data_IF_220821018550
#
_entry.id   IF_220821018550
#
_cell.length_a   1.000
_cell.length_b   1.000
_cell.length_c   1.000
_cell.angle_alpha   90.00
_cell.angle_beta   90.00
_cell.angle_gamma   90.00
#
_symmetry.space_group_name_H-M   'P 1'
#
loop_
_entity.id
_entity.type
_entity.pdbx_description
1 polymer ?
#
# COMPACT_ATOMS: atom_id res chain seq x y z
N UNK A 1 -10.35 23.59 9.20
CA UNK A 1 -8.97 23.11 9.59
C UNK A 1 -7.99 22.98 8.70
N UNK A 2 -6.68 23.14 8.93
CA UNK A 2 -5.84 23.23 8.22
C UNK A 2 -4.94 22.04 8.45
N UNK A 3 -4.06 21.31 7.27
CA UNK A 3 -3.30 20.21 7.73
C UNK A 3 -2.19 20.32 6.69
N UNK A 4 -1.00 20.13 7.61
CA UNK A 4 0.81 19.83 6.72
C UNK A 4 0.66 17.87 6.82
N UNK A 5 0.64 17.76 5.25
CA UNK A 5 1.23 16.56 5.11
C UNK A 5 2.38 16.62 5.11
N UNK A 6 3.15 15.53 5.42
CA UNK A 6 4.94 15.35 5.56
C UNK A 6 4.58 13.82 5.12
N UNK A 7 5.07 13.39 3.76
CA UNK A 7 5.62 12.39 3.34
C UNK A 7 6.96 12.65 2.69
N UNK A 8 7.69 11.25 2.31
CA UNK A 8 8.94 10.98 1.74
C UNK A 8 8.81 11.16 0.16
N UNK A 9 7.29 10.90 -0.27
CA UNK A 9 6.91 11.16 -1.80
C UNK A 9 6.21 11.98 -2.13
N UNK A 10 5.89 12.35 -2.80
CA UNK A 10 4.30 13.06 -3.14
C UNK A 10 4.76 13.44 -5.22
N UNK A 11 3.46 13.12 -5.54
CA UNK A 11 3.59 13.22 -7.25
C UNK A 11 4.50 14.74 -7.55
N UNK A 12 5.09 14.41 -8.57
CA UNK A 12 6.14 15.43 -9.13
C UNK A 12 5.12 16.30 -10.53
N UNK A 13 3.85 15.52 -10.82
CA UNK A 13 3.87 16.13 -12.05
C UNK A 13 2.29 15.80 -12.13
N UNK A 14 1.41 15.81 -12.97
CA UNK A 14 -0.13 15.54 -12.94
C UNK A 14 -0.18 14.00 -13.39
N UNK A 15 0.59 13.40 -14.01
CA UNK A 15 0.70 12.04 -14.23
C UNK A 15 1.03 11.17 -13.89
N UNK A 16 1.95 11.68 -12.52
CA UNK A 16 2.80 10.70 -12.08
C UNK A 16 2.12 9.78 -11.13
N UNK A 17 2.32 8.57 -11.24
CA UNK A 17 2.11 7.34 -10.56
C UNK A 17 2.96 7.19 -9.21
N UNK A 18 3.66 8.37 -9.00
CA UNK A 18 4.19 7.83 -7.43
C UNK A 18 3.24 8.18 -5.70
N UNK A 19 3.31 6.97 -5.38
CA UNK A 19 1.99 7.19 -4.04
C UNK A 19 0.70 7.61 -4.32
N UNK A 20 -0.11 6.94 -5.16
CA UNK A 20 -1.17 7.69 -5.78
C UNK A 20 -2.43 7.64 -4.80
N UNK A 21 -2.47 6.76 -3.50
CA UNK A 21 -3.39 6.75 -2.59
C UNK A 21 -3.08 7.67 -1.99
N UNK A 22 -1.56 8.51 -1.74
CA UNK A 22 -1.77 9.90 -0.65
C UNK A 22 -2.18 11.08 -1.12
N UNK A 23 -2.06 10.97 -2.70
CA UNK A 23 -2.53 12.64 -3.43
C UNK A 23 -4.15 11.97 -3.31
N UNK A 24 -4.84 10.77 -3.49
CA UNK A 24 -6.12 10.40 -3.26
C UNK A 24 -6.52 11.20 -1.98
N UNK A 25 -5.78 10.26 -0.91
CA UNK A 25 -6.11 10.91 0.59
C UNK A 25 -6.36 12.43 0.73
N UNK A 26 -4.78 13.03 0.41
CA UNK A 26 -5.26 14.57 0.19
C UNK A 26 -6.36 15.11 -0.86
N UNK A 27 -6.55 15.05 -1.53
CA UNK A 27 -7.96 15.28 -2.58
C UNK A 27 -9.52 14.82 -1.62
N UNK A 28 -9.48 14.14 -1.08
CA UNK A 28 -10.73 13.76 -0.50
C UNK A 28 -10.85 14.29 0.84
N UNK A 29 -9.52 14.63 1.39
CA UNK A 29 -9.47 15.40 2.95
C UNK A 29 -9.96 16.99 1.97
N UNK A 30 -9.54 17.50 1.03
CA UNK A 30 -9.86 18.68 0.33
C UNK A 30 -11.51 18.79 0.63
N UNK A 31 -11.78 17.55 -0.05
CA UNK A 31 -12.88 17.46 -0.56
C UNK A 31 -13.90 17.37 0.84
N UNK A 32 -13.45 17.16 1.74
CA UNK A 32 -14.29 17.05 3.18
C UNK A 32 -13.79 18.97 3.77
N UNK A 33 -13.67 19.74 3.17
CA UNK A 33 -13.04 21.10 3.48
C UNK A 33 -12.17 21.38 4.63
N UNK A 34 -10.92 20.23 4.03
CA UNK A 34 -9.25 20.34 5.17
C UNK A 34 -8.94 21.18 4.60
N UNK A 35 -8.23 22.20 4.66
CA UNK A 35 -6.91 22.91 3.87
C UNK A 35 -5.69 22.33 4.06
N UNK A 36 -5.08 21.77 2.85
CA UNK A 36 -3.84 21.02 3.04
C UNK A 36 -2.76 21.21 2.03
N UNK A 37 -1.59 21.60 2.79
CA UNK A 37 -0.22 21.60 2.51
C UNK A 37 0.47 20.77 2.26
N UNK A 38 1.61 19.85 1.72
CA UNK A 38 1.99 19.00 1.33
C UNK A 38 3.61 19.35 1.79
N UNK A 39 4.53 18.63 2.59
CA UNK A 39 5.86 18.85 2.87
C UNK A 39 5.91 17.69 2.37
N UNK A 40 7.35 17.98 1.27
CA UNK A 40 8.11 16.79 0.27
C UNK A 40 9.23 16.80 0.40
N UNK A 41 10.46 16.42 0.17
CA UNK A 41 11.65 16.36 -0.51
C UNK A 41 11.78 16.44 -2.03
N UNK A 42 12.79 17.38 -2.33
CA UNK A 42 12.61 18.07 -3.89
C UNK A 42 13.59 16.22 -4.54
N UNK A 43 13.32 16.90 -6.11
CA UNK A 43 13.60 15.53 -6.75
C UNK A 43 14.64 16.25 -7.81
N UNK A 44 15.54 15.79 -8.37
CA UNK A 44 16.60 16.58 -9.45
C UNK A 44 16.22 18.02 -9.72
N UNK A 45 16.20 18.47 -8.68
CA UNK A 45 16.48 20.01 -8.26
C UNK A 45 14.55 19.92 -8.58
N UNK A 46 13.69 19.52 -8.73
CA UNK A 46 11.99 20.29 -8.79
C UNK A 46 11.47 20.95 -7.29
N UNK A 47 11.24 22.31 -7.63
CA UNK A 47 11.01 23.40 -6.78
C UNK A 47 9.47 22.92 -6.55
N UNK A 48 9.41 23.80 -5.22
CA UNK A 48 7.92 24.21 -5.01
C UNK A 48 6.94 24.15 -5.96
N UNK A 49 6.01 23.37 -5.85
CA UNK A 49 4.59 23.55 -7.11
C UNK A 49 3.29 23.45 -6.56
N UNK A 50 2.14 23.55 -7.79
CA UNK A 50 0.93 23.21 -6.98
C UNK A 50 0.27 22.12 -7.71
N UNK A 51 0.08 20.70 -7.53
CA UNK A 51 -0.58 20.11 -7.75
C UNK A 51 -2.01 19.84 -7.88
N UNK A 52 -3.56 19.97 -8.38
CA UNK A 52 -4.42 19.46 -8.19
C UNK A 52 -5.06 20.58 -6.97
N UNK A 53 -4.68 22.03 -6.94
CA UNK A 53 -5.17 22.97 -6.33
C UNK A 53 -4.05 22.71 -5.20
N UNK A 54 -3.12 21.69 -4.75
CA UNK A 54 -2.82 21.24 -3.44
C UNK A 54 -1.34 21.75 -3.70
N UNK A 55 -1.22 22.88 -2.42
CA UNK A 55 0.50 23.13 -2.69
C UNK A 55 1.56 22.16 -2.34
N UNK A 56 2.13 21.92 -2.92
CA UNK A 56 3.38 21.28 -2.43
C UNK A 56 4.65 21.87 -2.26
N UNK A 57 5.04 21.97 -0.93
CA UNK A 57 6.33 22.75 -0.49
C UNK A 57 7.49 21.25 -0.84
N UNK A 58 8.61 21.87 -1.52
CA UNK A 58 9.58 21.03 -1.67
C UNK A 58 10.93 21.45 -0.95
N UNK A 59 11.61 20.72 -0.35
CA UNK A 59 13.05 21.09 0.40
C UNK A 59 13.67 20.18 0.07
N UNK A 60 15.06 21.14 -0.64
CA UNK A 60 16.42 20.95 -0.89
C UNK A 60 17.37 19.94 -0.57
N UNK A 61 17.85 19.63 -0.25
CA UNK A 61 18.54 17.99 0.67
C UNK A 61 20.19 18.28 0.20
N UNK A 62 20.16 18.60 -1.41
CA UNK A 62 21.68 18.21 -2.01
C UNK A 62 21.47 19.25 -3.06
N UNK A 63 22.64 19.15 -4.04
CA UNK A 63 22.73 19.39 -5.36
C UNK A 63 21.72 18.58 -6.64
N UNK A 64 20.88 19.36 -7.02
CA UNK A 64 19.56 18.36 -8.30
C UNK A 64 20.22 17.43 -8.76
N UNK A 65 21.60 16.93 -9.08
CA UNK A 65 21.72 15.63 -9.08
C UNK A 65 21.78 14.37 -8.34
N UNK A 66 22.08 15.27 -7.38
CA UNK A 66 21.72 14.08 -6.07
C UNK A 66 20.55 14.15 -5.52
N UNK A 67 19.71 14.51 -5.29
CA UNK A 67 18.37 14.60 -5.01
C UNK A 67 17.12 13.83 -5.60
N UNK A 68 18.03 12.32 -5.11
CA UNK A 68 17.44 10.93 -5.66
C UNK A 68 17.18 10.06 -4.80
N UNK A 69 17.07 10.15 -3.42
CA UNK A 69 17.09 9.43 -2.17
C UNK A 69 15.73 8.88 -1.93
N UNK A 70 14.33 9.34 -2.57
CA UNK A 70 13.16 8.81 -2.08
C UNK A 70 12.63 8.40 -3.27
N UNK A 71 11.78 8.86 -4.45
CA UNK A 71 10.97 8.84 -5.39
C UNK A 71 11.48 7.23 -6.16
N UNK A 72 11.42 6.72 -6.69
CA UNK A 72 11.14 5.67 -7.51
C UNK A 72 10.96 4.14 -7.11
N UNK A 73 12.08 3.55 -6.22
CA UNK A 73 12.09 2.55 -6.17
C UNK A 73 11.84 2.90 -4.32
N UNK A 74 12.07 4.05 -4.23
CA UNK A 74 12.00 4.45 -2.19
C UNK A 74 13.28 4.12 -1.59
N UNK A 75 13.52 5.01 -0.66
CA UNK A 75 14.79 4.81 0.39
C UNK A 75 15.83 3.61 0.59
N UNK A 76 14.61 2.82 1.42
CA UNK A 76 15.29 1.47 1.86
C UNK A 76 16.50 0.70 0.68
N UNK A 77 15.75 0.97 -0.73
CA UNK A 77 16.22 0.11 -1.62
C UNK A 77 17.30 0.66 -2.33
N UNK A 78 17.15 1.86 -2.32
CA UNK A 78 18.53 3.06 -2.95
C UNK A 78 19.60 3.23 -2.60
N UNK A 79 19.57 3.15 -1.37
CA UNK A 79 20.67 3.07 -0.12
C UNK A 79 21.15 1.91 0.30
N UNK A 80 20.49 0.24 -0.46
CA UNK A 80 21.17 -0.88 -0.30
C UNK A 80 22.34 -1.28 -1.81
N UNK A 81 21.42 -0.65 -2.32
CA UNK A 81 22.29 -0.61 -4.29
C UNK A 81 23.38 0.47 -3.96
N UNK A 82 23.06 1.66 -3.47
CA UNK A 82 23.90 2.62 -3.41
C UNK A 82 23.89 3.42 -2.42
N UNK A 83 25.30 2.73 -1.16
CA UNK A 83 25.87 2.98 0.30
C UNK A 83 25.74 4.54 0.29
N UNK A 84 26.67 5.03 -0.73
CA UNK A 84 27.17 6.77 -0.23
C UNK A 84 25.76 7.64 0.25
N UNK A 85 24.58 6.95 -0.55
CA UNK A 85 23.47 8.14 -0.63
C UNK A 85 22.97 8.08 0.98
N UNK A 86 23.51 7.21 2.23
CA UNK A 86 23.10 7.06 3.73
C UNK A 86 23.80 8.57 4.16
N UNK A 87 24.88 9.53 3.54
CA UNK A 87 25.65 10.66 4.12
C UNK A 87 24.38 11.51 3.47
N UNK A 88 23.21 11.48 2.69
CA UNK A 88 22.24 12.35 2.38
C UNK A 88 20.99 12.70 3.36
N UNK A 89 20.60 11.48 4.22
CA UNK A 89 20.31 11.09 5.63
C UNK A 89 20.31 12.75 6.26
N UNK A 90 21.20 12.66 6.69
CA UNK A 90 21.31 14.30 7.67
C UNK A 90 20.90 15.45 7.09
N UNK A 91 21.33 15.79 6.04
CA UNK A 91 20.95 17.21 5.44
C UNK A 91 19.16 16.92 4.75
N UNK A 92 19.06 15.62 4.51
CA UNK A 92 17.46 15.27 4.24
C UNK A 92 16.71 15.72 5.49
N UNK A 93 17.17 15.79 6.86
CA UNK A 93 16.20 15.75 8.21
C UNK A 93 16.30 17.56 8.51
N UNK A 94 17.76 17.63 8.01
CA UNK A 94 18.34 19.11 8.79
C UNK A 94 17.46 20.09 7.93
N UNK A 95 17.62 20.08 6.26
CA UNK A 95 16.28 20.66 5.83
C UNK A 95 15.03 20.68 5.83
N UNK A 96 14.56 19.24 5.55
CA UNK A 96 12.79 19.38 6.08
C UNK A 96 13.02 20.12 7.14
N UNK A 97 13.53 19.85 8.11
CA UNK A 97 13.47 20.74 9.75
C UNK A 97 13.08 21.97 9.59
N UNK A 98 14.24 22.88 9.22
CA UNK A 98 13.70 24.07 8.40
C UNK A 98 12.76 24.93 7.72
N UNK A 99 12.85 23.77 6.79
CA UNK A 99 11.39 23.64 5.88
C UNK A 99 10.03 23.75 6.56
N UNK A 100 10.10 22.83 7.41
CA UNK A 100 8.95 22.62 8.12
C UNK A 100 8.32 23.41 9.16
N UNK A 101 9.39 24.08 10.03
CA UNK A 101 9.38 24.87 10.65
C UNK A 101 8.88 26.84 9.94
N UNK A 102 9.07 27.20 8.73
CA UNK A 102 8.89 28.26 7.76
C UNK A 102 7.57 27.99 7.75
N UNK A 103 7.01 26.83 7.36
CA UNK A 103 5.75 26.39 6.66
C UNK A 103 4.65 26.69 8.23
N UNK A 104 5.20 26.04 9.21
CA UNK A 104 4.15 26.24 10.45
C UNK A 104 4.15 27.67 10.66
N UNK A 105 5.24 28.18 10.97
CA UNK A 105 5.26 29.90 11.22
C UNK A 105 4.56 30.61 10.71
N UNK A 106 4.62 30.43 9.32
CA UNK A 106 3.76 31.28 8.05
C UNK A 106 2.17 30.69 8.08
N UNK A 107 2.05 29.34 7.87
CA UNK A 107 0.51 28.85 7.83
C UNK A 107 -0.41 28.93 8.60
N UNK A 108 0.63 28.41 10.00
CA UNK A 108 -0.09 27.91 10.90
C UNK A 108 -1.06 26.71 10.90
N UNK A 109 -0.61 25.70 10.71
CA UNK A 109 -1.70 24.18 10.41
C UNK A 109 -1.84 24.21 11.71
N UNK A 110 -3.43 23.57 11.84
CA UNK A 110 -4.23 23.01 12.92
C UNK A 110 -3.58 21.85 13.14
N UNK A 111 -3.11 20.82 12.49
CA UNK A 111 -2.13 19.69 12.62
C UNK A 111 -0.76 19.47 11.29
N UNK A 112 -0.10 18.89 12.35
CA UNK A 112 1.09 18.26 11.54
C UNK A 112 0.69 16.76 11.32
N UNK A 113 0.40 16.03 9.96
CA UNK A 113 0.26 14.72 9.69
C UNK A 113 1.64 14.04 9.25
N UNK A 114 2.63 13.21 9.81
CA UNK A 114 3.81 12.77 9.40
C UNK A 114 3.41 11.71 8.98
N UNK A 115 3.50 11.25 7.76
CA UNK A 115 4.01 9.70 6.81
C UNK A 115 4.86 9.06 7.51
N UNK A 116 5.05 7.78 7.05
CA UNK A 116 6.25 7.29 7.38
C UNK A 116 7.03 8.23 8.73
N UNK A 117 7.06 7.60 9.98
CA UNK A 117 7.56 8.53 10.88
C UNK A 117 9.11 8.54 11.41
N UNK A 118 9.55 7.38 10.05
CA UNK A 118 11.11 7.47 10.49
C UNK A 118 11.14 7.65 8.91
N UNK A 119 12.22 9.31 8.73
CA UNK A 119 12.49 10.11 9.94
C UNK A 119 11.75 11.39 10.10
N UNK A 120 10.46 11.40 9.44
CA UNK A 120 9.48 12.39 8.72
C UNK A 120 9.09 13.04 10.30
N UNK A 121 9.04 12.27 11.74
CA UNK A 121 7.95 12.65 12.74
C UNK A 121 9.10 13.75 13.48
N UNK A 122 10.97 13.58 12.76
CA UNK A 122 12.09 14.53 13.57
C UNK A 122 11.76 15.74 12.71
N UNK A 123 11.31 16.07 11.73
CA UNK A 123 11.30 16.72 10.75
C UNK A 123 9.88 17.79 11.30
N UNK A 124 8.91 17.00 11.89
CA UNK A 124 7.78 17.68 12.54
C UNK A 124 8.15 17.81 13.44
N UNK A 125 8.84 17.37 14.33
CA UNK A 125 8.48 17.78 15.97
C UNK A 125 8.99 18.79 16.48
N UNK A 126 10.22 19.61 16.20
CA UNK A 126 10.63 20.90 16.46
C UNK A 126 9.50 21.90 16.18
N UNK A 127 8.45 21.86 14.87
CA UNK A 127 7.56 22.90 14.84
C UNK A 127 6.60 22.86 15.51
N UNK A 128 6.43 21.42 15.36
CA UNK A 128 4.76 20.53 16.63
C UNK A 128 5.09 21.01 18.16
N UNK A 129 6.29 21.38 18.88
CA UNK A 129 6.67 21.60 20.36
C UNK A 129 6.94 23.26 20.05
N UNK A 130 7.27 23.95 19.06
CA UNK A 130 7.82 25.50 19.29
C UNK A 130 6.35 26.00 18.99
N UNK A 131 5.79 25.72 17.68
CA UNK A 131 3.99 26.25 18.01
C UNK A 131 3.05 25.64 18.48
N UNK A 132 3.35 24.43 19.10
CA UNK A 132 2.24 23.79 19.91
C UNK A 132 1.12 22.92 19.10
N UNK A 133 1.55 22.62 17.95
CA UNK A 133 0.72 21.78 16.67
C UNK A 133 0.52 20.48 16.99
N UNK A 134 -0.45 20.10 17.05
CA UNK A 134 -0.84 18.35 17.50
C UNK A 134 0.26 17.56 15.86
N UNK A 135 0.92 16.55 16.47
CA UNK A 135 1.49 15.69 15.76
C UNK A 135 0.87 14.25 15.65
N UNK A 136 0.93 14.14 13.80
CA UNK A 136 0.15 12.72 13.84
C UNK A 136 0.80 11.97 13.22
N UNK A 137 1.05 10.90 13.53
CA UNK A 137 1.86 9.50 12.70
C UNK A 137 1.12 8.92 12.07
N UNK A 138 1.51 8.48 10.54
CA UNK A 138 1.05 7.44 10.09
C UNK A 138 1.64 6.44 9.48
N UNK A 139 1.58 5.03 10.04
CA UNK A 139 2.58 3.94 9.56
C UNK A 139 2.18 3.64 8.62
N UNK A 140 3.18 2.86 7.40
CA UNK A 140 2.50 2.15 6.45
C UNK A 140 3.37 0.67 6.23
N UNK A 141 4.17 0.26 7.38
CA UNK A 141 4.80 -0.91 7.69
C UNK A 141 6.44 -0.81 7.13
N UNK A 142 6.92 -0.32 5.91
CA UNK A 142 8.11 -0.58 5.67
C UNK A 142 9.14 0.31 6.97
N UNK A 143 8.65 1.37 7.57
CA UNK A 143 9.13 1.63 8.74
C UNK A 143 9.89 0.66 9.68
N UNK A 144 8.62 -0.19 10.12
CA UNK A 144 9.24 -1.05 10.73
C UNK A 144 9.71 -2.50 10.53
N UNK A 145 10.38 -2.66 9.05
CA UNK A 145 11.00 -3.24 8.85
C UNK A 145 12.35 -2.66 9.14
N UNK A 146 12.49 -1.24 9.07
CA UNK A 146 13.75 -0.84 9.28
C UNK A 146 14.39 -1.23 10.50
N UNK A 147 13.22 -1.45 11.51
CA UNK A 147 13.93 -1.68 12.83
C UNK A 147 14.55 -3.05 12.41
N UNK A 148 14.45 -4.42 11.75
CA UNK A 148 14.76 -5.66 12.13
C UNK A 148 16.48 -5.52 11.80
N UNK A 149 16.87 -4.44 10.18
CA UNK A 149 17.67 -4.25 9.55
C UNK A 149 19.09 -3.56 10.72
N UNK A 150 18.37 -2.14 11.58
CA UNK A 150 18.63 -1.41 12.19
C UNK A 150 18.43 -1.12 13.25
N UNK A 151 18.79 -1.88 14.33
CA UNK A 151 18.18 -1.94 16.37
C UNK A 151 18.18 -0.93 16.73
N UNK A 152 18.87 0.59 16.23
CA UNK A 152 19.36 1.63 16.70
C UNK A 152 17.81 2.15 16.24
N UNK A 153 17.21 2.33 15.53
CA UNK A 153 16.13 3.00 15.42
C UNK A 153 14.51 2.63 15.96
N UNK A 154 14.54 1.51 16.34
CA UNK A 154 13.55 1.26 17.73
C UNK A 154 13.74 2.20 18.85
N UNK A 155 14.27 2.84 19.66
CA UNK A 155 13.94 3.88 20.35
C UNK A 155 13.72 4.85 19.89
N UNK A 156 14.70 5.30 18.70
CA UNK A 156 13.60 6.76 18.19
C UNK A 156 12.32 6.37 18.05
N UNK A 157 11.48 5.53 17.16
CA UNK A 157 10.37 5.10 16.55
C UNK A 157 9.66 5.10 18.00
N UNK A 158 10.05 4.72 19.12
CA UNK A 158 9.33 4.73 20.25
C UNK A 158 9.17 5.97 20.91
N UNK A 159 10.29 7.07 20.87
CA UNK A 159 10.26 8.13 21.26
C UNK A 159 9.53 8.75 20.39
N UNK A 160 9.51 9.08 19.19
CA UNK A 160 8.50 9.38 18.11
C UNK A 160 7.09 9.20 18.53
N UNK A 161 6.92 7.82 18.99
CA UNK A 161 5.41 7.59 18.97
C UNK A 161 4.89 8.25 20.70
N UNK A 162 6.13 8.29 21.20
CA UNK A 162 5.48 9.26 22.84
C UNK A 162 5.27 10.50 22.90
N UNK A 163 5.78 11.20 21.25
CA UNK A 163 5.99 12.52 21.78
C UNK A 163 4.14 12.57 20.26
N UNK A 164 3.73 11.64 19.64
CA UNK A 164 2.56 11.79 18.87
C UNK A 164 1.46 11.65 19.54
N UNK A 165 0.42 13.32 19.68
CA UNK A 165 -1.22 13.11 19.60
C UNK A 165 -2.36 11.85 19.14
N UNK A 166 -1.82 11.58 17.90
CA UNK A 166 -2.46 10.10 17.22
C UNK A 166 -1.41 9.23 16.51
N UNK A 167 -1.74 8.16 16.58
CA UNK A 167 -0.80 7.08 15.80
C UNK A 167 -2.12 6.34 14.69
N UNK A 168 -1.46 6.55 13.72
CA UNK A 168 -2.83 5.64 12.68
C UNK A 168 -1.81 4.48 12.27
N UNK A 169 -2.43 3.34 11.27
CA UNK A 169 -1.80 2.31 11.11
C UNK A 169 -2.76 1.89 9.91
N UNK A 170 -1.86 1.27 8.65
CA UNK A 170 -2.71 1.05 7.60
C UNK A 170 -3.67 -0.47 7.87
N UNK A 171 -3.17 -1.36 8.95
CA UNK A 171 -3.35 -2.60 9.22
C UNK A 171 -3.62 -2.99 10.46
N UNK A 172 -4.44 -3.83 10.88
CA UNK A 172 -4.33 -4.62 12.37
C UNK A 172 -3.22 -5.12 12.64
N UNK A 173 -2.09 -5.83 11.03
CA UNK A 173 -1.11 -6.20 11.79
C UNK A 173 0.25 -5.08 11.66
N UNK A 174 0.05 -4.23 11.29
CA UNK A 174 1.29 -2.58 11.40
C UNK A 174 0.67 -2.10 12.73
N UNK A 175 -0.20 -2.35 13.03
CA UNK A 175 -0.93 -1.48 14.49
C UNK A 175 -0.29 -2.52 15.69
N UNK A 176 -0.18 -4.09 15.11
CA UNK A 176 0.32 -5.06 16.22
C UNK A 176 1.86 -4.73 16.24
N UNK A 177 2.44 -4.51 15.01
CA UNK A 177 3.94 -4.13 15.54
C UNK A 177 4.15 -2.46 16.07
N UNK A 178 3.34 -2.11 15.57
CA UNK A 178 3.62 -0.31 16.94
C UNK A 178 3.29 -0.55 18.12
N UNK A 179 2.33 -1.20 18.95
CA UNK A 179 2.07 -1.80 20.09
C UNK A 179 3.21 -2.33 20.74
N UNK A 180 4.20 -3.40 19.90
CA UNK A 180 4.81 -3.90 20.43
C UNK A 180 6.45 -2.97 20.85
N UNK A 181 6.10 -1.85 20.24
CA UNK A 181 7.41 -1.08 20.10
C UNK A 181 6.93 -0.10 21.55
N UNK A 182 5.73 0.37 21.44
CA UNK A 182 5.02 1.54 22.62
C UNK A 182 3.25 0.92 23.02
N UNK A 183 3.07 0.61 23.86
CA UNK A 183 1.74 0.48 23.98
C UNK A 183 0.67 1.67 23.88
N UNK A 184 0.21 2.09 22.80
CA UNK A 184 -0.63 3.55 22.64
C UNK A 184 -2.08 2.59 21.57
N UNK A 185 -2.78 3.97 21.75
CA UNK A 185 -3.89 3.56 21.06
C UNK A 185 -3.40 3.79 19.44
N UNK A 186 -4.15 2.62 18.71
CA UNK A 186 -3.68 2.54 17.03
C UNK A 186 -4.92 3.37 16.35
N UNK A 187 -5.15 3.92 15.76
CA UNK A 187 -6.48 4.57 14.78
C UNK A 187 -5.65 3.36 13.52
N UNK A 188 -6.95 3.08 12.91
CA UNK A 188 -6.81 2.36 11.70
C UNK A 188 -7.03 3.05 10.58
N UNK A 189 -6.30 3.39 9.67
CA UNK A 189 -6.49 4.20 8.55
C UNK A 189 -5.55 3.36 7.32
N UNK A 190 -6.10 2.31 6.88
CA UNK A 190 -6.18 1.70 5.72
C UNK A 190 -6.14 2.72 4.32
N UNK A 191 -5.95 2.21 2.99
CA UNK A 191 -6.24 2.86 1.88
C UNK A 191 -7.46 2.60 0.83
N UNK A 192 -7.78 3.19 0.30
CA UNK A 192 -9.09 3.30 -0.32
C UNK A 192 -8.26 2.71 -1.67
N UNK A 193 -9.13 2.29 -3.13
CA UNK A 193 -8.59 2.39 -4.07
C UNK A 193 -8.66 3.56 -5.11
N UNK A 194 -7.49 3.12 -6.06
CA UNK A 194 -7.33 4.53 -6.59
C UNK A 194 -7.90 4.12 -8.06
N UNK A 195 -8.02 2.71 -8.62
CA UNK A 195 -8.80 3.13 -9.61
C UNK A 195 -10.06 3.96 -9.56
N UNK A 196 -10.22 4.37 -11.20
CA UNK A 196 -11.53 5.37 -11.24
C UNK A 196 -12.47 4.62 -12.28
N UNK A 197 -12.47 3.74 -12.44
CA UNK A 197 -13.36 2.79 -13.26
C UNK A 197 -13.79 1.62 -12.67
N UNK A 198 -15.39 1.87 -12.49
CA UNK A 198 -15.79 0.81 -12.49
C UNK A 198 -16.32 -0.16 -13.89
N UNK A 199 -14.96 -1.02 -13.52
CA UNK A 199 -15.56 -2.50 -14.51
C UNK A 199 -16.92 -2.99 -14.25
N UNK A 200 -18.06 -3.45 -14.66
CA UNK A 200 -19.12 -4.16 -14.39
C UNK A 200 -18.24 -5.73 -15.30
N UNK A 201 -17.20 -6.18 -14.21
CA UNK A 201 -17.04 -7.61 -14.84
C UNK A 201 -18.29 -8.71 -14.00
N UNK A 202 -18.64 -9.11 -15.30
CA UNK A 202 -19.64 -10.61 -15.07
C UNK A 202 -18.53 -11.57 -15.05
N UNK A 203 -18.68 -12.14 -13.74
CA UNK A 203 -17.20 -13.15 -13.37
C UNK A 203 -18.51 -14.99 -13.42
N UNK A 204 -19.02 -14.49 -14.62
CA UNK A 204 -19.83 -15.98 -14.82
C UNK A 204 -19.84 -15.59 -16.44
N UNK A 205 -19.35 -14.73 -16.86
CA UNK A 205 -19.22 -14.96 -18.21
C UNK A 205 -18.09 -15.76 -18.96
N UNK A 206 -18.45 -17.06 -18.23
CA UNK A 206 -16.88 -18.14 -18.83
C UNK A 206 -17.32 -18.39 -20.17
N UNK A 207 -16.87 -17.75 -20.95
CA UNK A 207 -16.84 -18.82 -22.40
C UNK A 207 -15.09 -18.73 -22.66
N UNK A 208 -15.26 -20.37 -21.97
CA UNK A 208 -13.80 -20.84 -21.98
C UNK A 208 -13.03 -21.60 -20.37
N UNK A 209 -11.64 -20.86 -20.44
CA UNK A 209 -11.47 -21.61 -19.13
C UNK A 209 -11.47 -20.85 -17.87
N UNK A 210 -11.73 -21.38 -16.72
CA UNK A 210 -11.47 -20.40 -15.70
C UNK A 210 -10.36 -19.77 -15.53
N UNK A 211 -10.51 -18.29 -15.26
CA UNK A 211 -9.23 -17.19 -15.11
C UNK A 211 -9.02 -16.96 -14.05
N UNK A 212 -7.87 -17.52 -13.42
CA UNK A 212 -7.01 -16.64 -12.26
C UNK A 212 -5.85 -15.82 -12.45
N UNK A 213 -6.52 -14.75 -12.10
CA UNK A 213 -5.65 -13.72 -11.88
C UNK A 213 -4.65 -12.88 -10.85
N UNK A 214 -3.06 -13.15 -11.13
CA UNK A 214 -2.08 -12.09 -10.25
C UNK A 214 -2.14 -11.06 -10.95
N UNK A 215 -2.20 -9.67 -9.88
CA UNK A 215 -1.14 -8.21 -10.06
C UNK A 215 -0.39 -8.14 -9.31
N UNK A 216 0.79 -7.85 -9.45
CA UNK A 216 2.19 -7.28 -8.94
C UNK A 216 3.40 -7.56 -8.64
N UNK A 217 4.07 -6.90 -8.19
CA UNK A 217 6.18 -7.03 -8.35
C UNK A 217 6.20 -8.89 -7.80
N UNK A 218 6.88 -9.50 -9.26
CA UNK A 218 7.79 -10.31 -8.95
C UNK A 218 8.64 -10.38 -7.79
N UNK A 219 8.28 -10.68 -6.52
CA UNK A 219 9.05 -10.43 -5.33
C UNK A 219 8.33 -11.49 -4.29
N UNK A 220 9.48 -12.25 -3.78
CA UNK A 220 9.35 -13.24 -2.40
C UNK A 220 8.14 -12.82 -2.17
N UNK A 221 7.83 -12.13 -1.14
CA UNK A 221 6.69 -12.18 -0.11
C UNK A 221 5.61 -12.17 -0.78
N UNK A 222 5.22 -11.99 -2.22
CA UNK A 222 3.82 -12.50 -2.69
C UNK A 222 3.91 -13.17 -3.06
N UNK A 223 4.43 -14.44 -3.32
CA UNK A 223 4.38 -15.83 -3.20
C UNK A 223 3.80 -16.25 -4.60
N UNK A 224 3.95 -16.06 -5.87
CA UNK A 224 3.68 -16.13 -6.66
C UNK A 224 4.24 -17.90 -7.42
N UNK A 225 5.00 -18.26 -6.45
CA UNK A 225 5.40 -19.59 -6.53
C UNK A 225 4.94 -20.62 -6.38
N UNK A 226 3.84 -20.60 -5.46
CA UNK A 226 3.23 -21.18 -4.56
C UNK A 226 1.61 -21.14 -5.63
N UNK A 227 1.41 -20.23 -6.15
CA UNK A 227 0.42 -19.87 -7.45
C UNK A 227 0.53 -20.79 -8.50
N UNK A 228 2.35 -20.74 -9.00
CA UNK A 228 2.49 -21.65 -10.09
C UNK A 228 2.34 -23.15 -9.42
N UNK A 229 2.99 -24.03 -8.40
CA UNK A 229 2.63 -25.01 -8.07
C UNK A 229 1.15 -25.47 -7.71
N UNK A 230 0.31 -24.39 -7.54
CA UNK A 230 -1.27 -24.68 -7.41
C UNK A 230 -1.53 -25.06 -9.05
N UNK A 231 -0.63 -25.06 -10.28
CA UNK A 231 -1.35 -25.59 -11.57
C UNK A 231 -1.28 -26.42 -11.19
N UNK A 232 -0.39 -27.55 -10.76
CA UNK A 232 -0.22 -29.12 -10.84
C UNK A 232 -1.84 -29.57 -9.99
N UNK A 233 -2.76 -28.87 -9.33
CA UNK A 233 -3.82 -29.42 -9.02
C UNK A 233 -4.98 -29.24 -10.09
N UNK A 234 -4.68 -28.18 -11.14
CA UNK A 234 -5.77 -27.53 -11.52
C UNK A 234 -6.00 -28.05 -13.39
N UNK A 235 -6.81 -28.72 -13.72
CA UNK A 235 -6.71 -28.74 -14.77
C UNK A 235 -6.38 -28.11 -16.21
N UNK A 236 -5.97 -28.56 -17.40
CA UNK A 236 -4.98 -27.36 -18.31
C UNK A 236 -6.58 -27.04 -18.80
N UNK A 237 -7.43 -27.83 -19.27
CA UNK A 237 -8.59 -27.52 -19.74
C UNK A 237 -9.56 -26.88 -19.41
N UNK A 238 -9.44 -26.59 -18.18
CA UNK A 238 -10.56 -26.22 -17.04
C UNK A 238 -10.03 -24.55 -16.77
N UNK A 239 -8.35 -24.35 -16.75
CA UNK A 239 -8.13 -23.50 -15.82
C UNK A 239 -6.82 -22.77 -16.54
N UNK A 240 -6.58 -21.17 -16.23
CA UNK A 240 -6.09 -20.27 -16.39
C UNK A 240 -5.70 -19.76 -15.82
N UNK A 241 -3.78 -19.00 -15.59
CA UNK A 241 -3.72 -18.82 -14.65
C UNK A 241 -2.18 -17.28 -15.61
N UNK A 242 -2.89 -15.78 -14.88
CA UNK A 242 -2.64 -14.57 -15.65
C UNK A 242 -1.58 -14.11 -14.78
N UNK A 243 -0.57 -14.01 -14.86
CA UNK A 243 0.75 -13.27 -13.81
C UNK A 243 1.00 -12.26 -14.04
N UNK A 244 0.49 -10.78 -14.19
CA UNK A 244 0.79 -9.27 -14.32
C UNK A 244 1.49 -8.99 -13.41
N UNK A 245 2.82 -8.11 -14.43
CA UNK A 245 3.52 -7.75 -13.43
C UNK A 245 5.07 -8.03 -13.94
N UNK A 246 6.24 -7.17 -13.26
CA UNK A 246 7.82 -8.08 -13.02
C UNK A 246 8.19 -7.16 -11.65
N UNK A 247 9.25 -8.16 -11.55
CA UNK A 247 10.04 -8.45 -10.17
C UNK A 247 11.60 -8.62 -10.59
N UNK A 248 12.23 -8.85 -9.37
CA UNK A 248 13.95 -9.06 -9.53
C UNK A 248 13.48 -10.90 -9.65
N UNK A 249 12.36 -11.61 -9.47
CA UNK A 249 12.20 -12.95 -9.52
C UNK A 249 11.41 -13.37 -11.17
N UNK A 250 11.30 -12.64 -11.69
CA UNK A 250 10.69 -13.03 -13.34
C UNK A 250 11.09 -14.01 -13.87
N UNK A 251 12.75 -13.92 -13.97
CA UNK A 251 12.58 -14.75 -14.81
C UNK A 251 13.30 -16.52 -14.24
N UNK A 252 13.01 -16.36 -12.83
CA UNK A 252 13.32 -17.92 -11.93
C UNK A 252 11.69 -18.00 -12.02
N UNK A 253 10.65 -17.40 -11.90
CA UNK A 253 9.46 -17.77 -11.99
C UNK A 253 8.28 -18.31 -13.39
N UNK A 254 9.05 -17.78 -14.12
CA UNK A 254 9.23 -18.18 -15.78
C UNK A 254 9.54 -19.93 -15.88
N UNK A 255 10.75 -19.86 -15.63
CA UNK A 255 11.65 -21.34 -15.48
C UNK A 255 10.71 -22.10 -14.68
N UNK A 256 10.44 -22.12 -13.30
CA UNK A 256 9.34 -22.81 -12.76
C UNK A 256 8.11 -22.80 -13.42
N UNK A 257 7.54 -22.23 -14.37
CA UNK A 257 5.91 -22.62 -14.54
C UNK A 257 6.76 -23.60 -16.06
N UNK A 258 7.82 -23.16 -17.02
CA UNK A 258 8.28 -23.81 -17.80
C UNK A 258 8.42 -25.43 -17.44
N UNK A 259 9.09 -25.34 -16.00
CA UNK A 259 9.25 -26.90 -15.70
C UNK A 259 7.89 -27.85 -15.18
N UNK A 260 6.59 -27.29 -15.21
CA UNK A 260 5.45 -27.94 -14.68
C UNK A 260 4.76 -28.67 -15.89
N UNK A 261 4.23 -29.91 -15.36
CA UNK A 261 3.70 -30.90 -16.04
C UNK A 261 2.40 -30.79 -17.25
N UNK A 262 2.85 -31.04 -18.38
CA UNK A 262 1.95 -31.18 -19.65
C UNK A 262 0.32 -30.46 -19.51
N UNK A 263 -0.23 -31.47 -18.24
CA UNK A 263 -1.56 -31.53 -17.77
C UNK A 263 -2.10 -30.67 -16.92
N UNK A 264 -1.38 -29.62 -16.54
CA UNK A 264 -1.42 -28.68 -15.09
C UNK A 264 -1.71 -27.21 -15.97
N UNK A 265 -2.35 -26.94 -15.46
CA UNK A 265 -3.34 -25.23 -15.64
C UNK A 265 -1.99 -24.27 -16.78
N UNK A 266 -2.72 -23.93 -17.99
CA UNK A 266 -1.61 -22.83 -18.48
C UNK A 266 -1.05 -21.64 -17.48
N UNK A 267 0.11 -21.33 -17.47
CA UNK A 267 0.68 -20.46 -16.71
C UNK A 267 1.18 -18.88 -17.97
N UNK A 268 0.42 -17.67 -17.95
CA UNK A 268 0.39 -16.89 -18.77
C UNK A 268 1.72 -15.62 -18.00
N UNK A 269 2.55 -15.49 -18.62
CA UNK A 269 3.27 -14.03 -17.45
C UNK A 269 3.15 -12.76 -18.72
N UNK A 270 1.89 -12.07 -18.49
CA UNK A 270 2.32 -10.74 -19.23
C UNK A 270 2.88 -9.94 -18.99
N UNK A 271 3.88 -9.68 -18.30
CA UNK A 271 4.71 -8.17 -18.10
C UNK A 271 3.78 -7.72 -17.74
N UNK A 272 4.56 -6.22 -17.66
CA UNK A 272 3.69 -4.80 -17.40
C UNK A 272 2.94 -4.62 -18.25
N UNK A 273 1.73 -4.19 -17.76
CA UNK A 273 0.80 -3.70 -18.95
C UNK A 273 0.34 -1.99 -18.67
N UNK A 274 -0.42 -1.96 -19.53
CA UNK A 274 -1.24 -0.72 -19.77
C UNK A 274 -2.26 -0.43 -18.80
N UNK A 275 -2.69 0.96 -17.97
CA UNK A 275 -3.85 1.22 -17.53
C UNK A 275 -4.85 0.33 -18.46
N UNK A 276 -5.09 0.48 -19.38
CA UNK A 276 -6.23 -0.25 -20.39
C UNK A 276 -6.11 -1.80 -20.23
N UNK A 277 -5.31 -2.41 -20.53
CA UNK A 277 -4.86 -4.02 -20.75
C UNK A 277 -4.97 -4.62 -19.28
N UNK A 278 -4.59 -3.75 -18.06
CA UNK A 278 -4.66 -4.29 -16.82
C UNK A 278 -6.43 -3.92 -16.73
N UNK A 279 -6.91 -2.88 -17.09
CA UNK A 279 -8.32 -2.99 -16.99
C UNK A 279 -9.09 -4.11 -17.41
N UNK A 280 -8.18 -4.55 -18.34
CA UNK A 280 -9.17 -5.64 -19.22
C UNK A 280 -9.44 -7.16 -18.38
N UNK A 281 -7.69 -7.36 -18.14
CA UNK A 281 -7.48 -8.38 -17.54
C UNK A 281 -8.25 -8.75 -16.22
N UNK A 282 -8.47 -7.76 -15.32
CA UNK A 282 -9.38 -7.14 -14.16
C UNK A 282 -11.15 -8.19 -14.56
N UNK A 283 -11.57 -7.08 -15.90
CA UNK A 283 -12.54 -7.34 -16.43
C UNK A 283 -13.17 -9.22 -17.40
N UNK A 284 -12.01 -9.97 -17.44
CA UNK A 284 -11.81 -10.90 -18.35
C UNK A 284 -11.59 -12.14 -16.76
N UNK A 285 -11.27 -11.94 -15.85
CA UNK A 285 -10.74 -12.61 -15.20
C UNK A 285 -12.09 -13.02 -14.49
N UNK A 286 -12.02 -14.71 -13.65
CA UNK A 286 -12.96 -15.12 -12.90
C UNK A 286 -12.98 -15.15 -10.94
N UNK A 287 -11.25 -14.77 -10.99
CA UNK A 287 -11.57 -14.90 -9.51
C UNK A 287 -9.68 -13.94 -9.50
N UNK A 288 -9.42 -13.16 -8.59
CA UNK A 288 -8.29 -12.49 -7.99
C UNK A 288 -7.43 -13.47 -7.35
N UNK A 289 -6.24 -13.18 -7.30
CA UNK A 289 -5.66 -14.13 -6.34
C UNK A 289 -4.18 -13.04 -5.42
N UNK A 290 -3.78 -13.19 -4.34
CA UNK A 290 -3.06 -12.76 -3.63
C UNK A 290 -2.23 -13.72 -2.70
N UNK A 291 -1.72 -15.01 -3.22
CA UNK A 291 -0.71 -15.94 -2.60
C UNK A 291 0.18 -15.65 -1.50
N UNK A 292 0.24 -14.44 -0.69
CA UNK A 292 1.23 -13.80 -0.50
C UNK A 292 1.83 -14.48 0.50
N UNK A 293 3.00 -14.58 1.14
CA UNK A 293 3.79 -15.30 2.64
C UNK A 293 4.80 -14.28 3.35
N UNK A 294 5.01 -14.85 4.65
CA UNK A 294 6.48 -14.18 5.22
C UNK A 294 7.41 -14.79 4.65
N UNK A 295 8.08 -13.52 3.70
CA UNK A 295 9.28 -14.12 2.93
C UNK A 295 10.56 -14.28 4.21
N UNK A 296 11.91 -15.28 3.45
CA UNK A 296 13.21 -15.23 3.90
C UNK A 296 13.57 -14.11 5.00
N UNK A 297 13.30 -12.66 4.82
CA UNK A 297 13.04 -11.33 5.52
C UNK A 297 12.51 -11.07 6.77
N UNK A 298 11.11 -11.82 6.77
CA UNK A 298 10.11 -11.72 7.62
C UNK A 298 9.26 -10.84 7.14
N UNK A 299 9.13 -10.23 5.99
CA UNK A 299 8.63 -9.21 5.32
C UNK A 299 7.07 -10.15 4.96
N UNK A 300 6.32 -9.12 4.77
CA UNK A 300 4.98 -9.90 4.14
C UNK A 300 3.76 -8.68 3.65
N UNK A 301 2.75 -8.94 3.49
CA UNK A 301 1.43 -8.03 2.29
C UNK A 301 0.75 -7.25 3.73
N UNK A 302 1.46 -5.98 3.82
CA UNK A 302 0.97 -4.86 4.98
C UNK A 302 -0.30 -4.90 4.77
N UNK A 303 -1.28 -4.65 3.71
CA UNK A 303 -2.51 -4.44 3.55
C UNK A 303 -3.01 -5.42 2.37
N UNK A 304 -2.89 -5.31 1.20
CA UNK A 304 -3.09 -5.87 0.11
C UNK A 304 -4.03 -5.02 -0.90
N UNK A 305 -3.70 -3.69 -1.00
CA UNK A 305 -4.53 -2.69 -1.82
C UNK A 305 -5.13 -3.61 -3.11
N UNK A 306 -4.43 -4.58 -3.72
CA UNK A 306 -4.83 -5.12 -5.07
C UNK A 306 -5.87 -6.05 -4.60
N UNK A 307 -6.58 -6.13 -3.59
CA UNK A 307 -7.48 -6.97 -3.11
C UNK A 307 -8.61 -6.40 -2.92
N UNK A 308 -8.47 -5.09 -3.02
CA UNK A 308 -9.40 -3.87 -2.72
C UNK A 308 -9.75 -3.75 -4.18
N UNK A 309 -9.13 -3.36 -4.80
CA UNK A 309 -8.69 -3.12 -6.25
C UNK A 309 -10.11 -4.12 -6.80
N UNK A 310 -9.66 -5.25 -6.71
CA UNK A 310 -10.54 -6.59 -7.36
C UNK A 310 -11.42 -6.70 -6.95
N UNK A 311 -12.50 -6.69 -5.41
CA UNK A 311 -13.10 -6.30 -5.43
C UNK A 311 -14.28 -5.00 -5.39
N UNK A 312 -13.96 -3.76 -5.74
CA UNK A 312 -14.62 -3.02 -6.45
C UNK A 312 -14.40 -3.19 -7.95
N UNK A 313 -14.13 -4.03 -8.76
CA UNK A 313 -14.31 -4.22 -9.63
C UNK A 313 -14.84 -5.45 -9.87
N UNK A 314 -15.70 -5.87 -8.66
CA UNK A 314 -16.91 -7.12 -8.60
C UNK A 314 -15.93 -8.69 -8.60
N UNK A 315 -14.57 -8.84 -8.96
CA UNK A 315 -13.91 -10.12 -8.69
C UNK A 315 -13.87 -10.93 -7.45
N UNK A 316 -14.26 -12.20 -7.43
CA UNK A 316 -13.93 -12.85 -5.91
C UNK A 316 -12.75 -12.99 -6.09
N UNK A 317 -12.19 -12.93 -4.60
CA UNK A 317 -10.62 -12.75 -4.06
C UNK A 317 -10.73 -14.13 -3.16
N UNK A 318 -9.17 -14.57 -3.36
CA UNK A 318 -8.67 -15.88 -2.77
C UNK A 318 -7.20 -15.23 -2.49
N UNK A 319 -6.90 -15.38 -0.97
CA UNK A 319 -5.55 -14.67 -0.49
C UNK A 319 -5.08 -15.58 0.86
N UNK A 320 -3.83 -15.33 1.16
CA UNK A 320 -3.21 -16.40 1.70
C UNK A 320 -3.22 -15.69 3.12
N UNK A 321 -3.63 -16.11 4.33
CA UNK A 321 -4.50 -15.73 6.06
C UNK A 321 -2.93 -14.87 6.74
N UNK A 322 -2.15 -13.64 5.89
CA UNK A 322 -1.07 -13.31 6.36
C UNK A 322 -0.94 -11.90 6.36
N UNK A 323 -0.26 -11.40 7.44
CA UNK A 323 0.20 -9.90 7.21
C UNK A 323 -1.27 -9.27 7.83
N UNK A 324 -1.03 -8.22 6.60
CA UNK A 324 -2.85 -7.37 6.79
C UNK A 324 -3.89 -7.55 5.78
N UNK A 325 -3.53 -8.61 4.94
CA UNK A 325 -4.78 -9.09 4.35
C UNK A 325 -6.08 -9.80 4.79
N UNK A 326 -6.02 -10.27 6.18
CA UNK A 326 -7.15 -10.18 6.91
C UNK A 326 -7.76 -9.22 7.37
N UNK A 327 -7.21 -8.09 7.21
CA UNK A 327 -8.41 -6.81 7.39
C UNK A 327 -8.88 -6.61 6.19
N UNK A 328 -8.76 -6.87 5.33
CA UNK A 328 -9.09 -6.62 3.65
C UNK A 328 -10.43 -7.66 3.23
N UNK A 329 -9.61 -9.41 3.71
CA UNK A 329 -10.64 -10.13 3.35
C UNK A 329 -11.18 -11.22 4.47
N UNK A 330 -12.62 -10.95 4.94
CA UNK A 330 -13.35 -11.93 5.84
C UNK A 330 -13.73 -13.29 4.99
N UNK A 331 -13.02 -14.11 5.59
CA UNK A 331 -13.09 -15.83 5.33
C UNK A 331 -14.49 -15.48 4.98
N UNK A 332 -15.08 -16.87 3.72
CA UNK A 332 -16.25 -16.95 3.61
C UNK A 332 -17.27 -16.00 3.70
N UNK A 333 -16.82 -14.28 3.96
CA UNK A 333 -18.11 -13.33 4.04
C UNK A 333 -17.64 -12.63 2.61
N UNK A 334 -16.03 -11.97 2.47
CA UNK A 334 -15.93 -11.15 1.39
C UNK A 334 -14.50 -11.65 0.57
N UNK A 335 -14.35 -12.82 0.69
CA UNK A 335 -13.44 -13.55 0.25
C UNK A 335 -12.64 -15.10 0.38
N UNK A 336 -12.39 -15.93 0.11
CA UNK A 336 -11.65 -17.40 1.08
C UNK A 336 -9.80 -16.78 1.17
N UNK A 337 -9.73 -17.27 2.10
CA UNK A 337 -8.65 -17.19 2.95
C UNK A 337 -7.60 -18.17 3.03
N UNK A 338 -6.66 -18.63 2.64
CA UNK A 338 -6.13 -20.16 2.75
C UNK A 338 -4.44 -19.98 3.27
N UNK A 339 -3.90 -20.76 4.09
CA UNK A 339 -2.42 -20.84 4.82
C UNK A 339 -1.91 -20.43 3.70
N UNK A 340 -0.51 -19.65 4.17
CA UNK A 340 0.51 -19.38 3.12
C UNK A 340 1.62 -20.45 2.53
N UNK A 341 1.75 -20.50 1.64
CA UNK A 341 2.65 -21.52 0.98
C UNK A 341 2.24 -22.88 0.79
N UNK A 342 0.52 -22.82 1.22
CA UNK A 342 -0.63 -23.76 0.38
C UNK A 342 -1.11 -23.94 -0.79
N UNK A 343 -0.12 -25.09 -2.21
CA UNK A 343 -0.74 -24.62 -3.31
C UNK A 343 -1.59 -25.22 -3.46
N UNK A 344 -1.84 -26.50 -2.68
CA UNK A 344 -3.30 -27.42 -2.82
C UNK A 344 -4.23 -26.33 -2.20
N UNK A 345 -4.66 -26.08 -1.18
CA UNK A 345 -5.62 -24.80 -0.72
C UNK A 345 -6.00 -24.04 -1.55
N UNK A 346 -4.69 -23.35 -2.50
CA UNK A 346 -4.88 -22.32 -3.72
C UNK A 346 -5.82 -22.77 -4.43
N UNK A 347 -5.44 -24.15 -4.85
CA UNK A 347 -6.35 -24.83 -6.01
C UNK A 347 -7.89 -25.36 -5.65
N UNK A 348 -8.05 -25.58 -4.42
CA UNK A 348 -8.99 -26.53 -4.17
C UNK A 348 -10.03 -25.18 -3.83
N UNK A 349 -9.69 -23.91 -3.70
CA UNK A 349 -10.17 -22.43 -3.26
C UNK A 349 -10.86 -22.10 -4.52
N UNK A 350 -10.55 -22.20 -5.55
CA UNK A 350 -10.12 -21.86 -7.22
C UNK A 350 -11.63 -22.86 -7.65
N UNK A 351 -11.17 -23.98 -7.59
CA UNK A 351 -12.11 -24.99 -8.12
C UNK A 351 -13.11 -24.68 -6.97
N UNK A 352 -13.26 -24.43 -5.57
CA UNK A 352 -14.70 -24.42 -5.52
C UNK A 352 -15.85 -22.87 -5.91
N UNK A 353 -14.87 -22.13 -6.34
CA UNK A 353 -15.34 -20.81 -7.04
C UNK A 353 -15.61 -20.82 -8.56
N UNK A 354 -14.81 -21.92 -9.08
CA UNK A 354 -15.50 -22.18 -10.55
C UNK A 354 -16.75 -23.18 -10.10
N UNK A 355 -16.79 -24.01 -9.47
CA UNK A 355 -18.20 -24.77 -9.30
C UNK A 355 -19.63 -24.70 -8.71
N UNK A 356 -19.05 -23.24 -7.65
CA UNK A 356 -20.14 -22.60 -7.18
C UNK A 356 -20.80 -21.39 -7.40
N UNK A 357 -21.79 -20.77 -8.02
CA UNK A 357 -22.01 -19.47 -8.53
C UNK A 357 -22.83 -19.36 -7.24
N UNK A 358 -23.27 -19.64 -6.63
CA UNK A 358 -24.07 -19.46 -5.33
C UNK A 358 -22.98 -18.75 -4.43
N UNK A 359 -21.63 -19.50 -3.83
CA UNK A 359 -20.61 -18.79 -3.20
C UNK A 359 -20.33 -17.84 -3.62
N UNK A 360 -19.91 -17.87 -4.93
CA UNK A 360 -19.53 -16.23 -5.68
C UNK A 360 -20.28 -15.16 -5.68
N UNK A 361 -22.08 -15.15 -5.82
CA UNK A 361 -22.56 -14.30 -5.21
C UNK A 361 -22.29 -13.69 -3.92
N UNK A 362 -22.67 -14.54 -2.63
CA UNK A 362 -22.78 -14.29 -1.88
C UNK A 362 -21.71 -13.47 -1.31
N UNK A 363 -20.32 -14.01 -1.79
CA UNK A 363 -19.12 -13.48 -1.35
C UNK A 363 -18.71 -12.07 -1.83
N UNK A 364 -19.51 -11.68 -3.30
CA UNK A 364 -19.35 -10.58 -3.95
C UNK A 364 -20.45 -9.52 -2.79
N UNK A 365 -21.64 -9.70 -2.49
CA UNK A 365 -21.96 -8.74 -1.93
C UNK A 365 -21.97 -8.75 -0.62
N UNK A 366 -21.19 -10.02 -0.19
CA UNK A 366 -20.11 -9.69 1.42
C UNK A 366 -18.82 -8.64 0.74
N UNK A 367 -18.21 -8.83 0.16
CA UNK A 367 -17.05 -8.12 -0.47
C UNK A 367 -17.57 -6.22 -0.67
N UNK A 368 -18.34 -6.26 -1.58
CA UNK A 368 -19.17 -4.76 -1.55
C UNK A 368 -19.57 -4.26 -0.36
N UNK A 369 -20.15 -4.91 0.58
CA UNK A 369 -20.20 -3.80 1.96
C UNK A 369 -19.21 -4.12 2.79
N UNK A 370 -18.30 -4.98 2.57
CA UNK A 370 -16.86 -4.79 3.69
C UNK A 370 -15.96 -3.81 3.04
N UNK A 371 -15.97 -3.48 1.84
CA UNK A 371 -15.30 -2.19 1.48
C UNK A 371 -15.78 -0.98 1.06
N UNK A 372 -17.10 -0.58 0.65
CA UNK A 372 -18.17 0.10 1.47
C UNK A 372 -18.16 0.85 2.75
N UNK A 373 -18.23 0.00 3.65
CA UNK A 373 -17.91 -0.08 5.13
C UNK A 373 -16.63 0.69 5.43
N UNK A 374 -15.41 -0.05 5.14
CA UNK A 374 -14.23 -0.19 5.71
C UNK A 374 -13.18 0.76 4.58
N UNK A 375 -13.03 0.67 3.49
CA UNK A 375 -12.09 0.90 2.67
C UNK A 375 -12.89 2.19 1.67
N UNK A 376 -14.18 2.56 1.40
CA UNK A 376 -14.52 4.12 0.78
C UNK A 376 -13.62 5.12 1.39
N UNK A 377 -13.60 5.61 0.45
CA UNK A 377 -12.47 7.35 1.18
C UNK A 377 -12.93 8.11 1.86
N UNK A 378 -14.53 8.59 1.75
CA UNK A 378 -15.65 8.90 2.21
C UNK A 378 -15.13 8.36 3.67
N UNK A 379 -14.99 7.30 4.39
CA UNK A 379 -15.30 6.57 5.80
C UNK A 379 -13.95 6.68 6.46
N UNK A 380 -12.48 6.51 5.33
CA UNK A 380 -11.42 6.81 5.51
C UNK A 380 -10.93 8.13 6.40
N UNK A 381 -11.37 8.97 5.19
CA UNK A 381 -11.44 10.88 5.49
C UNK A 381 -12.43 10.95 7.15
N UNK A 382 -13.14 10.58 6.99
CA UNK A 382 -14.38 10.91 7.69
C UNK A 382 -13.60 10.47 9.43
N UNK A 383 -13.04 8.54 9.49
CA UNK A 383 -12.36 9.11 10.64
C UNK A 383 -10.72 9.79 10.98
N UNK A 384 -10.55 9.99 9.92
CA UNK A 384 -9.12 10.84 10.44
C UNK A 384 -9.57 12.17 10.76
N UNK A 385 -10.19 12.34 9.63
CA UNK A 385 -11.11 13.78 10.67
C UNK A 385 -11.56 14.03 11.92
N UNK A 386 -11.94 13.14 12.33
CA UNK A 386 -12.57 12.68 13.54
C UNK A 386 -11.67 12.21 15.02
N UNK A 387 -10.47 12.07 14.39
CA UNK A 387 -9.01 11.47 14.75
C UNK A 387 -8.23 13.35 15.43
N UNK A 388 -8.38 13.71 14.58
CA UNK A 388 -7.41 15.35 13.80
C UNK A 388 -8.46 16.28 15.69
N UNK A 389 -9.91 16.10 15.06
CA UNK A 389 -10.46 16.85 16.36
C UNK A 389 -10.66 16.35 17.22
N UNK A 390 -10.08 15.41 17.71
CA UNK A 390 -9.81 14.97 19.05
C UNK A 390 -8.56 15.52 19.51
N UNK A 391 -7.32 15.61 18.66
CA UNK A 391 -6.12 16.05 18.70
C UNK A 391 -6.20 17.60 19.11
N UNK A 392 -6.91 18.44 18.36
CA UNK A 392 -7.11 19.47 18.70
C UNK A 392 -7.32 20.18 19.49
N UNK A 393 -8.54 19.31 20.48
CA UNK A 393 -9.12 19.79 21.65
C UNK A 393 -8.81 19.44 22.64
N UNK A 394 -7.59 18.83 22.87
CA UNK A 394 -6.48 18.75 23.82
C UNK A 394 -5.95 19.73 24.01
#
# INVERSE_FOLDING_TARGET
MKVLVIGSVYPRFHEDAEVPWLRTSVAHLKKAGVQVQVLAPAYKGLKSHEIDGTKVNRFRYAPASLEMLTHEEGAPSKMASKPWLQLLAIPYIISGFFKCLSICRKWRPDIIHAHWPFPHAYIALGAAKLFRIPLVLNFHGAELLLIRKKKWVRPLLKFAIGQAQAVFANSSFTAGKIKAIRNVDVEWSPYGTTLETKAESDPHAVNGKFKILFVGRHIERKGICYLIEAAKYLPKDQFEIRIVGVGDLTEELKKQAADMAPESAEIIFTGKLSPEALANEYRTANVFTLPAIVDSKGDTEGLGVVLIEAMELGLPVVASNVGGIPDVVVDGVSGILVPEKDPEALANAFKKLASDAGLVRDLLAGAQKHIAACFSWDKIIERQIQAYNKCIKK
#
